data_IF_721098224588
#
_entry.id   IF_721098224588
#
_cell.length_a   1.000
_cell.length_b   1.000
_cell.length_c   1.000
_cell.angle_alpha   90.00
_cell.angle_beta   90.00
_cell.angle_gamma   90.00
#
_symmetry.space_group_name_H-M   'P 1'
#
loop_
_entity.id
_entity.type
_entity.pdbx_description
1 polymer ?
#
# COMPACT_ATOMS: atom_id res chain seq x y z
N UNK A 1 17.06 36.34 -5.54
CA UNK A 1 16.81 35.15 -6.36
C UNK A 1 17.63 33.52 -5.97
N UNK A 2 18.58 34.01 -5.14
CA UNK A 2 20.02 32.89 -4.66
C UNK A 2 19.10 32.37 -3.33
N UNK A 3 19.26 33.13 -2.53
CA UNK A 3 17.73 32.83 -0.98
C UNK A 3 16.90 32.04 -1.20
N UNK A 4 15.82 32.35 -2.26
CA UNK A 4 14.85 31.49 -2.34
C UNK A 4 15.22 29.85 -3.02
N UNK A 5 16.32 29.76 -3.91
CA UNK A 5 16.60 28.68 -4.51
C UNK A 5 17.48 28.08 -3.45
N UNK A 6 18.16 28.60 -2.30
CA UNK A 6 18.78 27.67 -1.14
C UNK A 6 17.50 27.35 -0.53
N UNK A 7 16.63 27.89 0.21
CA UNK A 7 15.40 27.72 0.87
C UNK A 7 14.44 26.10 0.28
N UNK A 8 14.46 26.43 -1.13
CA UNK A 8 14.00 25.56 -1.94
C UNK A 8 14.96 24.20 -1.84
N UNK A 9 16.14 24.46 -2.21
CA UNK A 9 17.14 22.84 -2.43
C UNK A 9 16.84 22.63 -0.37
N UNK A 10 17.00 23.48 0.76
CA UNK A 10 16.66 22.59 2.11
C UNK A 10 15.35 22.74 2.36
N UNK A 11 14.44 22.61 1.36
CA UNK A 11 13.16 21.78 1.70
C UNK A 11 13.25 20.46 1.14
N UNK A 12 14.06 19.93 0.15
CA UNK A 12 14.27 19.07 -0.84
C UNK A 12 15.14 17.98 -0.16
N UNK A 13 16.07 18.56 0.71
CA UNK A 13 16.79 17.76 1.41
C UNK A 13 16.25 17.34 2.64
N UNK A 14 16.25 15.87 2.99
CA UNK A 14 15.94 15.47 4.28
C UNK A 14 17.41 16.20 5.84
N UNK A 15 16.50 17.15 6.12
CA UNK A 15 17.45 17.97 6.81
C UNK A 15 17.53 17.48 8.52
N UNK A 16 16.16 16.45 8.75
CA UNK A 16 16.23 15.73 10.05
C UNK A 16 15.89 14.45 10.01
N UNK A 17 16.29 13.80 9.93
CA UNK A 17 16.44 12.06 9.88
C UNK A 17 15.31 11.32 11.23
N UNK A 18 15.61 11.88 12.37
CA UNK A 18 14.72 11.78 13.29
C UNK A 18 13.33 12.11 13.25
N UNK A 19 13.29 13.11 12.70
CA UNK A 19 11.57 13.65 12.44
C UNK A 19 10.94 13.05 11.02
N UNK A 20 11.72 12.48 10.42
CA UNK A 20 11.23 11.84 9.11
C UNK A 20 10.49 10.25 10.02
N UNK A 21 11.92 9.41 10.67
CA UNK A 21 11.29 8.54 11.49
C UNK A 21 10.15 8.79 12.24
N UNK A 22 10.33 9.66 13.42
CA UNK A 22 9.42 10.01 13.79
C UNK A 22 7.64 9.57 13.76
N UNK A 23 7.53 10.65 12.78
CA UNK A 23 6.63 10.75 11.59
C UNK A 23 6.22 9.35 11.44
N UNK A 24 7.09 8.75 10.72
CA UNK A 24 6.87 7.59 10.21
C UNK A 24 6.47 6.30 10.83
N UNK A 25 7.18 6.57 12.33
CA UNK A 25 6.78 5.13 13.51
C UNK A 25 5.34 5.76 13.69
N UNK A 26 4.79 7.10 13.97
CA UNK A 26 3.54 7.71 14.65
C UNK A 26 2.80 6.41 13.66
N UNK A 27 2.72 6.53 12.39
CA UNK A 27 1.65 6.39 11.21
C UNK A 27 1.79 4.90 11.10
N UNK A 28 3.04 4.44 11.65
CA UNK A 28 2.75 3.14 11.19
C UNK A 28 1.82 2.57 12.62
N UNK A 29 2.46 3.08 14.17
CA UNK A 29 1.62 2.60 15.11
C UNK A 29 0.18 2.80 15.32
N UNK A 30 -0.20 3.72 14.50
CA UNK A 30 -1.42 4.24 13.93
C UNK A 30 -2.29 3.03 13.25
N UNK A 31 -1.90 2.73 12.21
CA UNK A 31 -2.28 1.87 11.56
C UNK A 31 -2.20 0.26 12.17
N UNK A 32 -1.29 0.24 12.38
CA UNK A 32 -0.55 -1.43 13.51
C UNK A 32 -2.31 -1.65 14.18
N UNK A 33 -2.43 -0.52 15.30
CA UNK A 33 -3.61 -0.76 16.11
C UNK A 33 -5.03 -1.03 15.58
N UNK A 34 -5.16 -0.95 14.50
CA UNK A 34 -6.09 -1.41 13.79
C UNK A 34 -5.76 -2.22 12.38
N UNK A 35 -5.06 -3.35 12.57
CA UNK A 35 -4.08 -3.72 12.17
C UNK A 35 -5.06 -5.00 11.56
N UNK A 36 -5.96 -5.89 12.28
CA UNK A 36 -6.60 -6.53 12.55
C UNK A 36 -8.16 -6.73 11.29
N UNK A 37 -8.45 -5.30 11.72
CA UNK A 37 -9.67 -5.28 10.79
C UNK A 37 -9.17 -4.57 9.11
N UNK A 38 -7.87 -3.84 8.85
CA UNK A 38 -7.98 -3.99 7.74
C UNK A 38 -6.97 -5.19 6.82
N UNK A 39 -5.97 -6.02 7.81
CA UNK A 39 -5.68 -7.11 7.06
C UNK A 39 -6.82 -8.58 6.90
N UNK A 40 -7.44 -8.65 8.00
CA UNK A 40 -8.15 -9.98 7.78
C UNK A 40 -8.91 -9.82 6.59
N UNK A 41 -9.33 -8.80 6.22
CA UNK A 41 -10.82 -9.22 4.95
C UNK A 41 -9.60 -9.54 3.51
N UNK A 42 -8.89 -9.07 3.07
CA UNK A 42 -7.92 -9.08 2.04
C UNK A 42 -7.52 -10.53 2.04
N UNK A 43 -6.83 -10.76 3.15
CA UNK A 43 -6.92 -12.59 3.65
C UNK A 43 -7.93 -13.37 3.52
N UNK A 44 -8.83 -13.16 4.00
CA UNK A 44 -9.77 -14.01 4.16
C UNK A 44 -10.56 -13.91 2.67
N UNK A 45 -10.74 -12.87 1.68
CA UNK A 45 -10.71 -12.97 0.31
C UNK A 45 -10.17 -13.75 -0.71
N UNK A 46 -8.51 -13.60 -0.81
CA UNK A 46 -7.49 -14.51 -0.96
C UNK A 46 -7.23 -15.91 -0.77
N UNK A 47 -7.91 -16.39 0.84
CA UNK A 47 -8.17 -17.77 0.68
C UNK A 47 -9.24 -18.39 0.16
N UNK A 48 -10.54 -17.52 0.44
CA UNK A 48 -11.32 -18.38 -0.48
C UNK A 48 -11.27 -18.22 -1.67
N UNK A 49 -11.02 -17.14 -2.63
CA UNK A 49 -10.56 -17.54 -3.74
C UNK A 49 -9.55 -18.55 -4.34
N UNK A 50 -8.76 -18.54 -3.55
CA UNK A 50 -7.42 -19.85 -3.75
C UNK A 50 -8.30 -21.10 -3.67
N UNK A 51 -9.18 -21.13 -2.65
CA UNK A 51 -9.99 -22.43 -2.31
C UNK A 51 -11.13 -22.55 -3.44
N UNK A 52 -11.62 -21.37 -3.57
CA UNK A 52 -12.89 -21.89 -4.52
C UNK A 52 -12.34 -22.01 -6.19
N UNK A 53 -11.40 -21.65 -6.46
CA UNK A 53 -10.75 -21.72 -7.82
C UNK A 53 -9.49 -22.87 -7.45
N UNK A 54 -9.13 -23.38 -6.66
CA UNK A 54 -8.39 -24.47 -6.33
C UNK A 54 -8.88 -25.30 -6.63
N UNK A 55 -10.02 -25.64 -5.89
CA UNK A 55 -10.98 -26.73 -5.52
C UNK A 55 -11.78 -26.81 -7.19
N UNK A 56 -12.48 -25.81 -7.73
CA UNK A 56 -13.76 -26.31 -8.63
C UNK A 56 -12.70 -26.12 -10.07
N UNK A 57 -11.71 -25.84 -9.93
CA UNK A 57 -10.82 -25.92 -11.74
C UNK A 57 -9.68 -26.66 -11.55
N UNK A 58 -9.28 -27.37 -10.25
CA UNK A 58 -8.60 -28.55 -9.72
C UNK A 58 -8.99 -29.91 -10.48
N UNK A 59 -9.96 -29.64 -10.31
CA UNK A 59 -10.94 -31.03 -10.82
C UNK A 59 -11.34 -31.48 -12.35
N UNK A 60 -11.20 -30.21 -13.03
CA UNK A 60 -12.13 -30.07 -14.23
C UNK A 60 -10.70 -29.62 -15.46
N UNK A 61 -9.52 -29.51 -14.97
CA UNK A 61 -9.00 -29.26 -16.05
C UNK A 61 -7.36 -29.63 -15.72
N UNK A 62 -7.47 -30.89 -16.32
CA UNK A 62 -5.96 -32.07 -16.91
C UNK A 62 -5.42 -31.10 -17.56
N UNK A 63 -4.50 -29.99 -17.23
CA UNK A 63 -3.34 -29.10 -17.83
C UNK A 63 -2.74 -29.85 -18.48
N UNK A 64 -2.66 -31.40 -19.57
CA UNK A 64 -1.90 -31.91 -20.42
C UNK A 64 -1.20 -31.38 -21.42
N UNK A 65 -1.20 -30.01 -21.55
CA UNK A 65 -0.40 -29.03 -22.23
C UNK A 65 0.07 -27.98 -22.00
N UNK A 66 0.47 -27.55 -20.75
CA UNK A 66 0.65 -26.57 -20.23
C UNK A 66 1.45 -26.92 -19.23
N UNK A 67 2.67 -26.32 -19.22
CA UNK A 67 3.66 -27.26 -17.71
C UNK A 67 2.96 -26.36 -16.11
N UNK A 68 2.36 -25.42 -16.30
CA UNK A 68 2.13 -24.27 -15.53
C UNK A 68 0.48 -24.59 -14.89
N UNK A 69 0.48 -24.75 -13.46
CA UNK A 69 -0.56 -24.56 -12.57
C UNK A 69 -1.19 -23.44 -12.67
N UNK A 70 -2.78 -23.43 -12.98
CA UNK A 70 -3.23 -21.94 -12.91
C UNK A 70 -3.16 -21.37 -11.60
N UNK A 71 -3.33 -21.94 -10.85
CA UNK A 71 -3.22 -21.54 -9.26
C UNK A 71 -1.61 -20.21 -9.40
N UNK A 72 -0.90 -20.54 -9.83
CA UNK A 72 0.49 -19.77 -10.02
C UNK A 72 0.36 -18.71 -10.65
N UNK A 73 -0.59 -18.76 -11.83
CA UNK A 73 -0.73 -17.68 -12.31
C UNK A 73 -1.78 -16.63 -11.82
N UNK A 74 -2.54 -16.87 -10.91
CA UNK A 74 -3.21 -15.96 -10.10
C UNK A 74 -2.48 -15.27 -8.85
N UNK A 75 -1.82 -15.77 -8.15
CA UNK A 75 -1.03 -15.43 -7.01
C UNK A 75 -0.36 -13.78 -7.26
N UNK A 76 0.24 -13.70 -8.01
CA UNK A 76 0.94 -12.33 -8.35
C UNK A 76 -0.06 -11.30 -8.76
N UNK A 77 -1.27 -11.73 -9.60
CA UNK A 77 -2.75 -11.23 -9.44
C UNK A 77 -3.11 -10.57 -8.01
N UNK A 78 -3.26 -11.30 -7.23
CA UNK A 78 -3.90 -11.00 -5.51
C UNK A 78 -3.24 -10.64 -5.20
N UNK A 79 -1.86 -10.61 -5.34
CA UNK A 79 -0.90 -9.85 -4.61
C UNK A 79 -0.94 -8.39 -4.71
N UNK A 80 -0.97 -8.04 -5.96
CA UNK A 80 -1.07 -6.93 -6.85
C UNK A 80 -2.18 -6.03 -6.43
N UNK A 81 -3.14 -6.72 -6.50
CA UNK A 81 -4.80 -6.11 -6.19
C UNK A 81 -4.84 -5.57 -4.79
N UNK A 82 -4.29 -6.50 -3.46
CA UNK A 82 -4.50 -6.06 -2.76
C UNK A 82 -3.11 -5.33 -1.95
N UNK A 83 -2.16 -5.45 -2.68
CA UNK A 83 -1.17 -3.99 -2.46
C UNK A 83 -1.19 -2.68 -2.60
N UNK A 84 -2.27 -2.78 -3.95
CA UNK A 84 -2.42 -1.46 -4.62
C UNK A 84 -3.32 -0.91 -3.65
N UNK A 85 -4.61 -1.42 -3.05
CA UNK A 85 -5.89 -1.20 -2.56
C UNK A 85 -5.65 -1.07 -1.13
N UNK A 86 -4.68 -1.56 -0.75
CA UNK A 86 -4.22 -1.81 0.45
C UNK A 86 -3.15 -0.35 1.07
N UNK A 87 -2.20 0.08 -0.50
CA UNK A 87 -1.65 1.18 -0.08
C UNK A 87 -1.87 2.46 -0.42
N UNK A 88 -3.22 2.28 -1.29
CA UNK A 88 -4.14 3.67 -1.53
C UNK A 88 -4.42 4.41 -0.48
N UNK A 89 -5.42 3.33 0.00
CA UNK A 89 -6.26 3.04 1.33
C UNK A 89 -5.61 3.78 2.17
N UNK A 90 -4.54 3.40 2.96
CA UNK A 90 -4.17 3.74 3.89
C UNK A 90 -3.39 5.27 3.84
N UNK A 91 -2.98 5.66 2.55
CA UNK A 91 -2.40 7.04 2.50
C UNK A 91 -3.59 7.92 2.26
N UNK A 92 -4.63 7.60 1.35
CA UNK A 92 -5.97 8.58 1.77
C UNK A 92 -6.47 8.53 2.39
N UNK A 93 -7.05 7.86 3.44
CA UNK A 93 -7.74 7.93 4.74
C UNK A 93 -6.79 8.50 5.87
N UNK A 94 -5.39 8.21 6.05
CA UNK A 94 -4.64 9.22 6.50
C UNK A 94 -4.80 10.43 6.60
N UNK A 95 -4.09 11.26 5.30
CA UNK A 95 -4.17 12.19 5.46
C UNK A 95 -5.67 13.11 5.28
N UNK A 96 -6.71 12.37 4.72
CA UNK A 96 -7.78 13.40 4.58
C UNK A 96 -8.61 13.02 6.08
N UNK A 97 -7.99 12.30 7.05
CA UNK A 97 -8.65 12.39 8.59
C UNK A 97 -7.77 13.38 8.98
N UNK A 98 -6.56 12.85 8.74
CA UNK A 98 -5.54 14.47 9.33
C UNK A 98 -6.01 15.75 9.31
N UNK A 99 -6.78 15.92 7.81
CA UNK A 99 -7.21 17.22 7.43
C UNK A 99 -8.63 17.44 7.97
N UNK A 100 -9.31 16.43 7.86
CA UNK A 100 -10.77 16.94 8.61
C UNK A 100 -10.62 17.32 10.44
N UNK A 101 -9.37 16.27 10.52
CA UNK A 101 -9.73 16.45 12.06
C UNK A 101 -8.64 18.17 12.84
N UNK A 102 -8.21 18.78 11.61
CA UNK A 102 -7.72 19.43 11.80
C UNK A 102 -5.98 19.26 12.86
N UNK A 103 -5.85 18.40 12.51
CA UNK A 103 -4.40 17.46 12.94
C UNK A 103 -3.23 17.73 11.66
N UNK A 104 -3.47 18.09 10.75
CA UNK A 104 -2.51 18.33 10.21
C UNK A 104 -1.55 19.97 10.35
N UNK A 105 -2.32 20.36 10.91
CA UNK A 105 -1.83 22.10 11.45
C UNK A 105 -0.60 21.76 12.55
N UNK A 106 -1.00 20.47 13.22
CA UNK A 106 0.56 20.12 14.64
C UNK A 106 1.46 19.62 13.53
N UNK A 107 1.11 18.86 11.92
CA UNK A 107 2.30 18.37 10.85
C UNK A 107 2.72 19.44 10.70
N UNK A 108 1.92 20.73 10.37
CA UNK A 108 2.49 21.84 9.78
C UNK A 108 2.97 23.02 10.39
N UNK A 109 3.30 22.60 11.76
CA UNK A 109 3.80 23.49 12.84
C UNK A 109 5.06 22.90 13.10
N UNK A 110 5.32 21.61 13.06
CA UNK A 110 6.65 21.07 13.57
C UNK A 110 7.48 21.58 12.32
N UNK A 111 9.12 21.63 12.65
CA UNK A 111 10.07 21.94 12.06
C UNK A 111 10.45 20.67 11.46
N UNK A 112 9.60 20.54 10.67
CA UNK A 112 9.77 19.44 9.34
C UNK A 112 10.11 19.95 7.86
N UNK A 113 10.64 19.33 7.20
CA UNK A 113 10.46 20.26 5.33
C UNK A 113 9.28 19.05 5.29
N UNK A 114 8.81 19.92 4.01
CA UNK A 114 7.25 19.79 3.52
C UNK A 114 7.81 18.10 2.44
N UNK A 115 8.91 17.91 2.08
CA UNK A 115 9.58 16.52 1.63
C UNK A 115 9.75 15.42 2.65
N UNK A 116 10.05 15.79 3.80
CA UNK A 116 10.29 15.01 5.06
C UNK A 116 8.44 14.42 5.76
N UNK A 117 8.01 15.22 5.76
CA UNK A 117 6.20 15.05 5.61
C UNK A 117 5.68 13.81 4.95
N UNK A 118 5.70 14.54 3.35
CA UNK A 118 5.24 13.11 2.42
C UNK A 118 6.10 12.16 2.68
N UNK A 119 7.71 11.85 2.93
CA UNK A 119 7.98 10.80 3.43
C UNK A 119 7.57 10.22 4.55
N UNK A 120 6.80 10.50 5.61
CA UNK A 120 6.80 10.29 6.55
C UNK A 120 5.31 9.62 6.41
N UNK A 121 3.99 9.92 5.73
CA UNK A 121 2.91 9.88 5.15
C UNK A 121 3.00 8.59 4.32
N UNK A 122 3.97 8.54 3.80
CA UNK A 122 4.41 7.95 2.70
C UNK A 122 4.69 6.27 2.69
N UNK A 123 5.43 6.46 4.22
CA UNK A 123 5.96 5.39 4.62
C UNK A 123 5.18 4.33 5.09
N UNK A 124 4.12 5.08 5.55
CA UNK A 124 2.97 4.27 6.73
C UNK A 124 1.92 3.94 5.41
N UNK A 125 1.82 4.27 4.08
CA UNK A 125 0.78 3.54 3.11
C UNK A 125 1.83 2.51 2.78
N UNK A 126 2.86 2.47 2.44
CA UNK A 126 4.00 1.04 1.83
C UNK A 126 3.91 0.23 2.62
N UNK A 127 4.13 0.87 4.00
CA UNK A 127 4.57 -0.41 5.06
C UNK A 127 3.00 -1.11 4.80
N UNK A 128 1.77 -0.81 4.99
CA UNK A 128 0.69 -1.76 5.58
C UNK A 128 0.69 -2.35 4.13
N UNK A 129 0.89 -1.61 3.19
CA UNK A 129 0.60 -2.22 1.45
C UNK A 129 1.32 -3.34 1.61
N UNK A 130 2.56 -3.28 1.93
CA UNK A 130 3.67 -4.53 2.10
C UNK A 130 3.21 -5.53 3.21
N UNK A 131 2.69 -5.44 4.17
CA UNK A 131 1.96 -5.87 5.24
C UNK A 131 1.21 -6.99 4.50
N UNK A 132 0.42 -6.19 4.44
CA UNK A 132 -1.10 -6.83 3.14
C UNK A 132 -0.40 -8.18 2.32
N UNK A 133 0.47 -7.45 0.91
CA UNK A 133 0.52 -8.44 0.17
C UNK A 133 1.53 -9.47 0.87
N UNK A 134 2.78 -9.57 1.97
CA UNK A 134 3.26 -10.37 2.23
C UNK A 134 2.37 -11.36 2.85
N UNK A 135 1.05 -10.93 3.50
CA UNK A 135 0.31 -12.17 4.74
C UNK A 135 -0.52 -12.74 3.02
N UNK A 136 -0.96 -12.47 1.97
CA UNK A 136 -1.38 -13.02 0.89
C UNK A 136 -0.37 -13.81 0.02
N UNK A 137 0.87 -13.47 -0.29
CA UNK A 137 1.60 -14.43 -0.58
C UNK A 137 2.29 -15.89 0.66
N UNK A 138 1.88 -15.63 1.58
CA UNK A 138 2.06 -16.18 2.92
C UNK A 138 1.04 -16.99 2.82
N UNK A 139 -0.28 -16.59 2.70
CA UNK A 139 -1.21 -17.66 2.39
C UNK A 139 -1.61 -18.36 1.07
N UNK A 140 -0.88 -18.11 0.24
CA UNK A 140 -1.02 -18.65 -0.78
C UNK A 140 0.33 -19.94 -0.88
N UNK A 141 0.99 -20.04 -0.06
CA UNK A 141 2.05 -20.96 0.16
C UNK A 141 1.15 -22.06 0.39
N UNK A 142 0.37 -21.77 1.05
CA UNK A 142 -0.27 -23.13 1.87
C UNK A 142 -0.99 -23.95 0.92
N UNK A 143 -1.74 -23.03 -0.14
CA UNK A 143 -2.10 -24.21 -1.21
C UNK A 143 -1.36 -24.58 -2.69
N UNK A 144 -0.47 -23.89 -2.81
CA UNK A 144 1.14 -24.05 -3.78
C UNK A 144 2.22 -23.39 -3.44
N UNK A 145 3.50 -24.47 -3.27
CA UNK A 145 4.35 -24.09 -3.36
C UNK A 145 4.99 -23.44 -4.28
N UNK A 146 5.22 -21.81 -4.61
CA UNK A 146 5.11 -21.21 -5.74
C UNK A 146 6.85 -20.87 -5.39
N UNK A 147 7.70 -21.55 -6.13
CA UNK A 147 9.06 -20.85 -5.80
C UNK A 147 10.01 -19.54 -6.93
N UNK A 148 9.82 -18.64 -5.77
CA UNK A 148 10.28 -17.38 -6.56
C UNK A 148 11.74 -17.10 -7.06
N UNK A 149 11.86 -17.13 -8.12
CA UNK A 149 12.60 -16.90 -9.24
C UNK A 149 13.99 -16.06 -8.99
N UNK A 150 13.02 -14.69 -8.65
CA UNK A 150 13.89 -13.63 -8.45
C UNK A 150 13.45 -12.77 -6.92
N UNK A 151 13.86 -12.75 -6.05
CA UNK A 151 13.01 -12.32 -4.69
C UNK A 151 13.69 -10.69 -4.88
N UNK A 152 14.77 -10.57 -5.52
CA UNK A 152 15.13 -8.93 -5.33
C UNK A 152 14.59 -8.02 -6.51
N UNK A 153 13.90 -8.97 -7.93
CA UNK A 153 12.87 -7.85 -8.36
C UNK A 153 11.40 -7.95 -7.82
N UNK A 154 10.92 -8.63 -7.09
CA UNK A 154 9.95 -9.33 -6.22
C UNK A 154 9.67 -7.70 -5.61
N UNK A 155 10.62 -7.83 -4.69
CA UNK A 155 11.06 -6.38 -3.67
C UNK A 155 10.49 -5.31 -4.14
N UNK A 156 11.82 -5.51 -5.54
CA UNK A 156 11.19 -4.11 -6.26
C UNK A 156 10.36 -3.67 -6.67
N UNK A 157 9.85 -4.46 -7.32
CA UNK A 157 7.95 -3.93 -8.11
C UNK A 157 7.23 -3.99 -6.83
N UNK A 158 6.93 -4.33 -5.66
CA UNK A 158 6.13 -4.36 -4.23
C UNK A 158 6.60 -2.81 -3.92
N UNK A 159 7.47 -2.66 -3.39
CA UNK A 159 7.82 -0.94 -2.93
C UNK A 159 7.49 -0.24 -4.21
N UNK A 160 7.57 -0.53 -5.28
CA UNK A 160 7.75 0.90 -6.76
C UNK A 160 6.32 0.56 -6.58
N UNK A 161 5.46 -0.31 -6.55
CA UNK A 161 3.87 -0.41 -6.95
C UNK A 161 3.40 0.01 -5.73
N UNK A 162 3.85 -0.07 -4.33
CA UNK A 162 3.72 0.63 -3.19
C UNK A 162 3.77 2.01 -3.20
N UNK A 163 4.68 2.49 -3.61
CA UNK A 163 5.34 3.89 -3.39
C UNK A 163 4.41 4.84 -4.12
N UNK A 164 4.24 4.32 -5.61
CA UNK A 164 3.36 5.20 -6.86
C UNK A 164 1.99 5.27 -5.99
N UNK A 165 1.13 3.64 -5.43
CA UNK A 165 -0.02 3.90 -5.23
C UNK A 165 -0.64 4.40 -4.32
N UNK A 166 0.72 4.83 -2.94
CA UNK A 166 0.68 5.92 -2.06
C UNK A 166 0.71 7.07 -2.27
N UNK A 167 1.52 7.72 -3.48
CA UNK A 167 1.56 8.59 -4.17
C UNK A 167 0.11 9.57 -4.49
N UNK A 168 -0.43 8.30 -5.18
CA UNK A 168 -1.64 8.85 -5.48
C UNK A 168 -2.65 8.46 -4.69
N UNK A 169 -3.15 7.91 -3.57
CA UNK A 169 -3.87 8.14 -2.58
C UNK A 169 -3.42 9.38 -1.69
N UNK A 170 -2.24 9.79 -1.81
CA UNK A 170 -1.89 11.11 -1.18
C UNK A 170 -2.65 12.23 -1.94
N UNK A 171 -2.03 11.97 -2.79
CA UNK A 171 -3.02 13.49 -4.03
C UNK A 171 -4.46 13.70 -3.92
N UNK A 172 -5.05 12.38 -4.24
CA UNK A 172 -6.79 12.23 -3.84
C UNK A 172 -7.34 12.69 -2.51
N UNK A 173 -6.57 12.44 -1.37
CA UNK A 173 -7.15 12.54 -0.06
C UNK A 173 -6.57 14.29 -0.02
N UNK A 174 -5.75 14.58 -0.93
CA UNK A 174 -5.86 16.60 -0.92
C UNK A 174 -6.78 17.05 -1.61
N UNK A 175 -7.38 16.23 -2.56
CA UNK A 175 -8.16 16.79 -4.05
C UNK A 175 -9.69 16.48 -3.19
N UNK A 176 -9.86 15.49 -2.50
CA UNK A 176 -11.37 15.59 -1.88
C UNK A 176 -11.73 16.30 -0.75
N UNK A 177 -12.92 16.25 -0.90
CA UNK A 177 -14.10 17.21 0.36
C UNK A 177 -14.79 16.05 0.91
N UNK A 178 -15.09 15.00 0.57
CA UNK A 178 -16.08 14.55 1.19
C UNK A 178 -15.17 12.88 1.03
N UNK A 179 -15.67 12.24 2.08
CA UNK A 179 -15.22 10.67 2.07
C UNK A 179 -16.05 9.76 1.16
N UNK A 180 -17.10 10.26 0.59
CA UNK A 180 -17.59 9.72 -0.69
C UNK A 180 -16.83 10.02 -1.72
N UNK A 181 -15.87 11.09 -1.87
CA UNK A 181 -15.25 11.06 -3.25
C UNK A 181 -13.99 10.57 -3.23
N UNK A 182 -13.48 10.19 -1.94
CA UNK A 182 -12.13 9.46 -1.16
C UNK A 182 -12.51 8.17 -2.15
N UNK A 183 -13.62 7.50 -1.81
CA UNK A 183 -14.20 6.12 -2.02
C UNK A 183 -14.40 5.71 -3.50
N UNK A 184 -15.08 6.80 -4.18
CA UNK A 184 -15.23 6.91 -5.26
C UNK A 184 -14.01 6.50 -6.73
N UNK A 185 -12.63 7.03 -6.11
CA UNK A 185 -11.49 6.98 -6.51
C UNK A 185 -11.41 5.44 -6.20
N UNK A 186 -11.12 5.02 -5.02
CA UNK A 186 -10.92 3.63 -4.91
C UNK A 186 -11.63 2.47 -5.92
N UNK A 187 -12.98 2.56 -5.65
CA UNK A 187 -14.28 1.44 -6.30
C UNK A 187 -14.24 1.58 -7.54
N UNK A 188 -13.90 3.24 -8.41
CA UNK A 188 -14.29 3.19 -9.46
C UNK A 188 -12.93 3.20 -10.63
N UNK A 189 -11.47 3.23 -10.24
CA UNK A 189 -10.44 3.37 -10.54
C UNK A 189 -9.39 1.94 -9.98
N UNK A 190 -9.22 1.60 -8.88
CA UNK A 190 -8.51 0.45 -8.70
C UNK A 190 -9.25 -1.08 -8.76
N UNK A 191 -10.35 -0.82 -8.95
CA UNK A 191 -11.39 -1.79 -8.92
C UNK A 191 -12.83 -1.80 -10.22
N UNK A 192 -12.41 -2.10 -11.11
CA UNK A 192 -13.01 -1.69 -12.31
C UNK A 192 -13.92 -2.78 -11.95
#
# INVERSE_FOLDING_TARGET
MLSRFISFVGVLVVNNPIGVLSLSKREILRFLSVASQTLFPPLLASTLYLYIFGVAIGSRVDFASYEVQYLSYIIPGLMTIHLISSSYENTSSSLFIARWHNHIQEVLLSPLSYFEMVLGLLAGGVMRGVMVCSGVFAMSQFFILTPVAHPIALIFFVLTIAVIFSCTGMIAALWAEDFGMLNVWNVYLIMP
#
